data_IF_909026608018
#
_entry.id   IF_909026608018
#
_cell.length_a   1.000
_cell.length_b   1.000
_cell.length_c   1.000
_cell.angle_alpha   90.00
_cell.angle_beta   90.00
_cell.angle_gamma   90.00
#
_symmetry.space_group_name_H-M   'P 1'
#
loop_
_entity.id
_entity.type
_entity.pdbx_description
1 polymer ?
#
# COMPACT_ATOMS: atom_id res chain seq x y z
N UNK A 1 45.90 25.06 -11.85
CA UNK A 1 45.67 23.25 -11.65
C UNK A 1 45.71 23.08 -10.51
N UNK A 2 44.33 22.90 -10.30
CA UNK A 2 43.72 22.16 -8.90
C UNK A 2 42.93 21.45 -8.82
N UNK A 3 43.40 20.06 -8.52
CA UNK A 3 41.79 19.29 -8.74
C UNK A 3 41.08 19.67 -7.55
N UNK A 4 39.80 19.50 -7.57
CA UNK A 4 38.72 19.89 -6.33
C UNK A 4 38.32 18.73 -6.30
N UNK A 5 38.31 17.91 -5.45
CA UNK A 5 38.00 16.98 -4.77
C UNK A 5 36.46 16.75 -4.97
N UNK A 6 35.58 16.02 -5.93
CA UNK A 6 34.31 15.70 -5.65
C UNK A 6 34.41 15.03 -4.28
N UNK A 7 33.54 15.90 -3.62
CA UNK A 7 32.91 15.21 -2.54
C UNK A 7 32.04 14.27 -2.29
N UNK A 8 31.56 12.98 -2.36
CA UNK A 8 30.34 12.52 -2.44
C UNK A 8 29.40 12.67 -1.34
N UNK A 9 28.52 13.69 -1.52
CA UNK A 9 27.76 13.41 -0.74
C UNK A 9 26.83 12.17 -1.17
N UNK A 10 26.58 11.21 -0.11
CA UNK A 10 25.75 10.27 0.24
C UNK A 10 23.90 11.12 1.21
N UNK A 11 23.50 11.36 -0.49
CA UNK A 11 22.33 11.42 0.36
C UNK A 11 21.72 10.76 0.96
N UNK A 12 20.82 11.06 2.07
CA UNK A 12 20.00 10.59 2.68
C UNK A 12 18.68 10.08 1.97
N UNK A 13 18.97 8.33 1.09
CA UNK A 13 17.63 8.12 0.53
C UNK A 13 16.50 7.86 1.28
N UNK A 14 15.24 8.29 0.90
CA UNK A 14 13.90 8.23 1.42
C UNK A 14 13.86 6.74 1.43
N UNK A 15 13.59 5.80 2.48
CA UNK A 15 12.47 4.67 2.49
C UNK A 15 11.52 4.35 2.97
N UNK A 16 10.68 3.62 1.83
CA UNK A 16 9.27 3.26 2.07
C UNK A 16 9.26 2.38 3.22
N UNK A 17 8.42 3.13 4.43
CA UNK A 17 7.35 2.53 4.88
C UNK A 17 6.76 0.93 4.86
N UNK A 18 6.84 0.10 5.31
CA UNK A 18 6.14 -1.13 5.09
C UNK A 18 4.97 -1.69 5.85
N UNK A 19 4.27 -0.87 6.34
CA UNK A 19 3.06 -0.89 7.18
C UNK A 19 1.67 -0.87 6.45
N UNK A 20 2.03 -2.18 5.21
CA UNK A 20 0.57 -2.89 4.46
C UNK A 20 0.26 -3.88 5.74
N UNK A 21 -0.78 -3.41 6.46
CA UNK A 21 -1.66 -4.66 7.31
C UNK A 21 -1.72 -5.71 6.83
N UNK A 22 -1.81 -6.10 4.93
CA UNK A 22 -2.32 -7.33 4.68
C UNK A 22 -1.62 -8.85 5.02
N UNK A 23 -0.94 -9.11 6.04
CA UNK A 23 -0.37 -9.69 6.71
C UNK A 23 -1.81 -10.87 7.20
N UNK A 24 -1.88 -11.88 6.44
CA UNK A 24 -2.61 -12.88 6.68
C UNK A 24 -2.99 -13.21 8.57
N UNK A 25 -4.09 -13.12 9.31
CA UNK A 25 -4.05 -13.29 10.74
C UNK A 25 -3.26 -14.55 10.85
N UNK A 26 -2.25 -14.43 11.57
CA UNK A 26 -1.31 -15.48 12.34
C UNK A 26 -2.96 -16.44 12.68
N UNK A 27 -2.89 -17.67 12.29
CA UNK A 27 -3.61 -18.71 13.09
C UNK A 27 -3.55 -19.71 14.22
N UNK A 28 -3.67 -18.84 15.23
CA UNK A 28 -3.02 -19.43 16.27
C UNK A 28 -3.28 -20.97 16.40
N UNK A 29 -3.52 -21.26 15.64
CA UNK A 29 -3.64 -22.91 15.27
C UNK A 29 -2.92 -23.69 14.59
N UNK A 30 -2.10 -22.95 13.90
CA UNK A 30 -0.85 -23.61 12.97
C UNK A 30 0.34 -23.32 14.26
N UNK A 31 0.00 -22.43 14.77
CA UNK A 31 0.98 -22.33 16.32
C UNK A 31 0.96 -23.35 17.70
N UNK A 32 -0.79 -23.88 17.57
CA UNK A 32 -1.17 -24.24 18.20
C UNK A 32 -0.45 -26.14 18.05
N UNK A 33 -0.92 -26.40 16.82
CA UNK A 33 -0.26 -27.51 16.38
C UNK A 33 0.66 -28.13 16.44
N UNK A 34 1.74 -26.86 16.49
CA UNK A 34 3.07 -27.29 16.94
C UNK A 34 3.45 -27.29 18.39
N UNK A 35 2.52 -26.95 19.08
CA UNK A 35 2.83 -26.81 20.61
C UNK A 35 2.09 -28.01 21.34
N UNK A 36 0.77 -28.55 20.87
CA UNK A 36 -0.12 -29.83 21.28
C UNK A 36 0.27 -31.07 20.88
N UNK A 37 1.32 -31.01 20.00
CA UNK A 37 2.22 -32.68 19.94
C UNK A 37 3.62 -33.00 20.57
N UNK A 38 3.21 -32.56 21.90
CA UNK A 38 4.08 -33.49 22.91
C UNK A 38 3.47 -34.91 23.98
N UNK A 39 3.00 -35.41 23.34
CA UNK A 39 3.17 -37.24 23.87
C UNK A 39 3.51 -37.71 22.48
N UNK A 40 4.56 -38.92 22.21
CA UNK A 40 4.49 -39.75 21.13
C UNK A 40 4.61 -39.73 19.95
N UNK A 41 6.21 -39.12 19.20
CA UNK A 41 6.85 -39.39 18.44
C UNK A 41 7.70 -38.48 17.74
N UNK A 42 8.89 -38.22 17.79
CA UNK A 42 9.99 -38.07 17.40
C UNK A 42 10.41 -37.61 15.59
N UNK A 43 9.76 -36.90 15.12
CA UNK A 43 9.79 -36.18 13.99
C UNK A 43 10.19 -34.77 13.37
N UNK A 44 11.46 -34.93 13.30
CA UNK A 44 12.26 -33.82 13.70
C UNK A 44 11.66 -32.33 11.94
N UNK A 45 11.92 -31.37 12.52
CA UNK A 45 11.51 -30.14 11.57
C UNK A 45 12.11 -30.77 10.18
N UNK A 46 13.28 -31.30 9.87
CA UNK A 46 14.04 -31.59 8.30
C UNK A 46 12.77 -32.71 7.37
N UNK A 47 11.58 -32.95 8.12
CA UNK A 47 11.25 -33.67 7.16
C UNK A 47 10.52 -32.41 6.66
N UNK A 48 10.05 -31.91 6.77
CA UNK A 48 8.53 -31.00 6.66
C UNK A 48 8.76 -30.32 5.65
N UNK A 49 10.18 -29.49 5.96
CA UNK A 49 10.32 -28.52 4.82
C UNK A 49 10.29 -28.89 3.38
N UNK A 50 10.81 -30.05 3.17
CA UNK A 50 10.74 -31.01 1.49
C UNK A 50 9.01 -30.99 1.23
N UNK A 51 8.74 -31.68 2.07
CA UNK A 51 6.91 -31.29 1.97
C UNK A 51 6.51 -30.35 1.37
N UNK A 52 6.33 -28.99 2.15
CA UNK A 52 5.74 -27.47 1.61
C UNK A 52 6.04 -27.38 0.66
N UNK A 53 7.34 -27.19 0.40
CA UNK A 53 8.11 -27.27 -1.05
C UNK A 53 7.70 -27.51 -2.12
N UNK A 54 6.99 -28.98 -2.12
CA UNK A 54 6.29 -30.35 -3.11
C UNK A 54 4.82 -29.22 -3.25
N UNK A 55 4.24 -29.30 -1.78
CA UNK A 55 3.17 -28.42 -1.96
C UNK A 55 2.68 -26.94 -2.98
N UNK A 56 3.68 -26.30 -2.91
CA UNK A 56 4.32 -24.94 -3.46
C UNK A 56 3.70 -25.42 -5.10
N UNK A 57 3.75 -26.68 -5.96
CA UNK A 57 3.83 -26.99 -7.22
C UNK A 57 2.18 -27.84 -7.27
N UNK A 58 1.68 -27.89 -5.67
CA UNK A 58 0.25 -28.80 -5.91
C UNK A 58 -0.80 -28.47 -7.61
N UNK A 59 -1.54 -29.33 -7.81
CA UNK A 59 -2.31 -29.04 -8.91
C UNK A 59 -3.74 -28.12 -8.09
N UNK A 60 -3.88 -28.22 -6.56
CA UNK A 60 -4.78 -27.49 -6.21
C UNK A 60 -4.20 -25.67 -5.91
N UNK A 61 -5.28 -25.06 -6.23
CA UNK A 61 -4.55 -23.40 -5.90
C UNK A 61 -4.72 -23.23 -4.16
N UNK A 62 -4.90 -23.82 -3.44
CA UNK A 62 -5.11 -23.62 -2.41
C UNK A 62 -4.12 -24.30 -1.35
N UNK A 63 -3.81 -25.37 -1.85
CA UNK A 63 -2.14 -26.07 -1.28
C UNK A 63 -1.06 -25.08 -1.69
N UNK A 64 -1.03 -24.42 -3.16
CA UNK A 64 0.34 -23.95 -3.57
C UNK A 64 -0.13 -22.16 -2.64
N UNK A 65 -0.98 -21.67 -2.05
CA UNK A 65 -1.39 -20.94 -1.33
C UNK A 65 -0.48 -20.66 -0.33
N UNK A 66 -1.19 -21.91 0.47
CA UNK A 66 -0.81 -21.95 1.46
C UNK A 66 0.64 -22.31 1.97
N UNK A 67 1.17 -23.05 0.65
CA UNK A 67 2.47 -23.79 1.01
C UNK A 67 3.51 -22.03 0.76
N UNK A 68 3.08 -21.52 -0.35
CA UNK A 68 4.00 -20.02 -0.95
C UNK A 68 3.67 -19.16 0.67
N UNK A 69 2.43 -18.68 1.45
CA UNK A 69 2.40 -18.20 2.20
C UNK A 69 3.45 -18.93 3.45
N UNK A 70 3.53 -20.17 3.88
CA UNK A 70 4.33 -21.03 4.74
C UNK A 70 5.63 -20.81 4.65
N UNK A 71 6.19 -21.33 3.41
CA UNK A 71 8.22 -20.41 2.95
C UNK A 71 8.05 -18.94 3.39
N UNK A 72 7.25 -18.33 2.74
CA UNK A 72 7.66 -16.77 3.30
C UNK A 72 7.59 -16.56 4.74
N UNK A 73 7.23 -17.21 5.16
CA UNK A 73 6.72 -16.94 6.85
C UNK A 73 8.05 -17.49 7.51
N UNK A 74 8.78 -18.72 7.39
CA UNK A 74 9.35 -19.35 7.26
C UNK A 74 11.10 -18.59 7.35
N UNK A 75 11.11 -18.43 5.98
CA UNK A 75 11.92 -17.41 5.78
C UNK A 75 12.05 -16.03 6.66
N UNK A 76 11.16 -15.28 7.13
CA UNK A 76 10.76 -14.33 7.75
C UNK A 76 10.85 -14.75 9.67
N UNK A 77 11.20 -16.02 10.00
CA UNK A 77 10.71 -16.58 11.13
C UNK A 77 11.52 -16.26 12.43
N UNK A 78 12.84 -15.72 11.46
CA UNK A 78 14.03 -15.72 12.68
C UNK A 78 14.79 -17.08 12.81
N UNK A 79 14.05 -18.21 12.85
CA UNK A 79 15.08 -19.27 12.87
C UNK A 79 15.74 -19.61 12.28
N UNK A 80 17.14 -19.67 12.62
CA UNK A 80 18.06 -19.92 11.51
C UNK A 80 18.17 -21.19 10.94
N UNK A 81 18.23 -22.01 11.70
CA UNK A 81 18.09 -23.86 10.87
C UNK A 81 17.09 -24.01 9.90
N UNK A 82 15.57 -23.35 9.73
CA UNK A 82 14.48 -23.63 9.25
C UNK A 82 15.32 -22.41 8.05
N UNK A 83 15.59 -21.43 7.93
CA UNK A 83 16.24 -20.35 6.66
C UNK A 83 17.03 -21.49 6.21
N UNK A 84 18.47 -21.62 6.78
CA UNK A 84 19.45 -22.68 6.11
C UNK A 84 19.00 -23.56 4.87
N UNK A 85 17.84 -24.59 5.57
CA UNK A 85 17.19 -25.54 4.89
C UNK A 85 16.67 -25.39 4.03
N UNK A 86 15.66 -24.03 4.26
CA UNK A 86 14.88 -23.61 3.27
C UNK A 86 16.00 -23.03 1.89
N UNK A 87 16.84 -22.50 2.13
CA UNK A 87 18.06 -21.56 0.85
C UNK A 87 18.62 -22.89 0.41
N UNK A 88 19.15 -24.07 1.24
CA UNK A 88 19.63 -25.32 0.74
C UNK A 88 18.47 -25.84 -0.38
N UNK A 89 17.68 -25.84 -0.38
CA UNK A 89 16.31 -26.68 -1.46
C UNK A 89 15.66 -25.29 -2.11
N UNK A 90 16.44 -24.02 -2.36
CA UNK A 90 16.03 -23.73 -3.65
C UNK A 90 14.91 -22.70 -3.61
N UNK A 91 14.37 -22.57 -2.53
CA UNK A 91 13.11 -21.85 -1.75
C UNK A 91 12.71 -20.72 -2.20
N UNK A 92 14.31 -19.67 -2.66
CA UNK A 92 13.84 -18.39 -2.98
C UNK A 92 13.58 -18.32 -4.20
N UNK A 93 14.43 -19.50 -5.16
CA UNK A 93 14.17 -19.19 -7.00
C UNK A 93 13.07 -19.62 -6.88
N UNK A 94 12.47 -21.09 -6.30
CA UNK A 94 10.62 -21.26 -6.30
C UNK A 94 9.75 -20.40 -5.38
N UNK A 95 9.89 -19.64 -5.51
CA UNK A 95 9.46 -18.41 -4.78
C UNK A 95 9.38 -17.19 -5.92
N UNK A 96 10.06 -17.43 -6.64
CA UNK A 96 9.97 -16.73 -8.09
C UNK A 96 9.61 -16.90 -9.15
N UNK A 97 9.66 -18.73 -9.51
CA UNK A 97 8.84 -19.13 -10.26
C UNK A 97 7.37 -18.97 -9.86
N UNK A 98 6.78 -18.76 -8.52
CA UNK A 98 5.25 -18.53 -7.95
C UNK A 98 4.83 -17.28 -8.91
N UNK A 99 6.06 -16.22 -9.31
CA UNK A 99 5.26 -15.31 -10.21
C UNK A 99 4.54 -15.56 -11.09
N UNK A 100 4.59 -16.54 -11.88
CA UNK A 100 4.28 -17.03 -13.10
C UNK A 100 2.77 -18.05 -12.83
N UNK A 101 2.58 -18.04 -11.36
CA UNK A 101 1.35 -19.09 -11.13
C UNK A 101 0.32 -18.69 -11.84
N UNK A 102 -1.17 -19.39 -12.22
CA UNK A 102 -2.07 -19.02 -12.62
C UNK A 102 -2.87 -18.41 -11.65
N UNK A 103 -2.93 -18.59 -10.65
CA UNK A 103 -3.80 -18.08 -9.63
C UNK A 103 -3.06 -16.35 -8.86
N UNK A 104 -3.83 -15.40 -8.99
CA UNK A 104 -3.45 -14.08 -8.71
C UNK A 104 -3.03 -14.25 -6.83
N UNK A 105 -4.16 -14.85 -6.34
CA UNK A 105 -3.50 -14.61 -5.09
C UNK A 105 -2.32 -15.33 -4.62
N UNK A 106 -1.77 -16.10 -4.93
CA UNK A 106 -0.52 -17.33 -5.39
C UNK A 106 0.30 -16.36 -5.34
N UNK A 107 0.20 -15.21 -6.17
CA UNK A 107 1.51 -14.37 -7.37
C UNK A 107 1.44 -13.56 -6.17
N UNK A 108 0.25 -12.86 -5.36
CA UNK A 108 0.32 -11.83 -4.36
C UNK A 108 1.43 -12.51 -3.44
N UNK A 109 1.11 -13.62 -2.68
CA UNK A 109 1.96 -14.16 -1.64
C UNK A 109 3.12 -14.29 -2.02
N UNK A 110 3.69 -15.04 -2.85
CA UNK A 110 4.99 -15.17 -3.17
C UNK A 110 5.53 -13.50 -3.61
N UNK A 111 4.94 -13.01 -4.04
CA UNK A 111 5.46 -11.67 -4.14
C UNK A 111 5.60 -10.81 -2.60
N UNK A 112 4.95 -10.70 -1.95
CA UNK A 112 5.05 -10.23 -0.50
C UNK A 112 5.88 -10.93 0.17
N UNK A 113 6.02 -12.35 -0.17
CA UNK A 113 7.37 -12.97 0.44
C UNK A 113 8.79 -13.15 0.25
N UNK A 114 9.18 -12.47 -0.84
CA UNK A 114 10.01 -11.82 -1.71
C UNK A 114 10.51 -10.30 -1.09
N UNK A 115 9.26 -9.69 -1.09
CA UNK A 115 9.25 -8.53 -0.36
C UNK A 115 9.85 -7.98 1.19
N UNK A 116 9.48 -8.86 1.75
CA UNK A 116 9.59 -9.58 3.32
C UNK A 116 10.81 -9.71 3.16
N UNK A 117 11.57 -10.78 2.64
CA UNK A 117 12.69 -11.18 2.77
C UNK A 117 14.23 -10.20 2.17
N UNK A 118 13.65 -8.78 1.60
CA UNK A 118 14.20 -8.07 1.25
C UNK A 118 14.43 -6.75 2.38
N UNK A 119 13.37 -7.23 2.89
CA UNK A 119 13.17 -5.59 4.13
C UNK A 119 13.99 -6.31 5.21
N UNK A 120 13.91 -7.56 5.03
CA UNK A 120 14.49 -8.14 7.09
C UNK A 120 16.14 -8.03 6.19
N UNK A 121 16.50 -7.89 5.75
CA UNK A 121 18.17 -8.28 5.16
C UNK A 121 18.66 -6.73 4.99
N UNK A 122 17.56 -5.58 4.98
CA UNK A 122 17.94 -4.06 4.90
C UNK A 122 18.43 -3.84 6.24
N UNK A 123 17.14 -4.50 7.66
CA UNK A 123 16.98 -4.01 8.89
C UNK A 123 18.42 -4.42 9.55
N UNK A 124 19.05 -5.70 9.17
CA UNK A 124 19.71 -6.74 9.94
C UNK A 124 21.40 -5.93 9.30
N UNK A 125 21.18 -5.03 8.28
CA UNK A 125 21.96 -4.28 7.51
C UNK A 125 22.55 -2.86 8.49
N UNK A 126 21.91 -2.30 9.12
CA UNK A 126 21.85 -1.26 9.70
C UNK A 126 22.29 -2.15 11.46
N UNK A 127 22.18 -3.07 11.81
CA UNK A 127 22.68 -3.37 13.32
C UNK A 127 23.82 -4.20 12.85
N UNK A 128 24.95 -3.87 14.43
CA UNK A 128 26.09 -4.53 14.29
C UNK A 128 25.98 -6.08 14.78
N UNK A 129 24.55 -6.66 14.84
CA UNK A 129 24.04 -8.19 15.45
C UNK A 129 23.59 -9.24 13.98
N UNK A 130 24.39 -9.93 13.61
CA UNK A 130 24.03 -11.29 13.12
C UNK A 130 24.31 -11.08 11.39
N UNK A 131 25.10 -11.48 10.89
CA UNK A 131 25.61 -11.08 9.57
C UNK A 131 24.78 -12.25 8.75
N UNK A 132 23.54 -12.71 8.93
CA UNK A 132 23.15 -13.32 7.53
C UNK A 132 22.67 -12.70 6.26
N UNK A 133 23.70 -12.34 5.77
CA UNK A 133 23.48 -11.57 4.14
C UNK A 133 23.32 -12.54 3.61
N UNK A 134 21.93 -12.23 2.90
CA UNK A 134 21.69 -13.37 1.67
C UNK A 134 21.72 -12.72 0.76
N UNK A 135 22.97 -13.40 0.47
CA UNK A 135 23.96 -13.68 -0.95
C UNK A 135 23.68 -14.10 -2.42
N UNK A 136 22.17 -14.99 -1.82
CA UNK A 136 21.70 -15.55 -2.65
C UNK A 136 20.59 -14.67 -3.94
N UNK A 137 20.14 -13.62 -3.23
CA UNK A 137 18.92 -12.52 -3.71
C UNK A 137 19.74 -11.65 -4.91
N UNK A 138 21.12 -10.66 -4.54
CA UNK A 138 21.73 -10.50 -5.58
C UNK A 138 22.55 -11.47 -6.60
N UNK A 139 22.76 -12.54 -5.96
CA UNK A 139 22.89 -13.77 -7.44
C UNK A 139 21.65 -14.17 -8.21
N UNK A 140 20.48 -13.99 -7.58
CA UNK A 140 19.13 -14.12 -8.13
C UNK A 140 18.32 -12.94 -9.12
N UNK A 141 19.03 -11.57 -8.89
CA UNK A 141 18.54 -10.31 -9.41
C UNK A 141 18.16 -10.37 -10.94
N UNK A 142 18.69 -11.50 -11.98
CA UNK A 142 18.17 -11.43 -13.44
C UNK A 142 16.78 -12.09 -13.61
N UNK A 143 17.07 -13.13 -12.64
CA UNK A 143 15.59 -14.10 -12.81
C UNK A 143 14.43 -13.32 -12.25
N UNK A 144 14.81 -12.55 -10.46
CA UNK A 144 13.97 -11.99 -10.29
C UNK A 144 13.43 -10.79 -11.05
N UNK A 145 14.18 -10.19 -11.78
CA UNK A 145 13.99 -9.08 -12.72
C UNK A 145 13.22 -9.25 -14.00
N UNK A 146 13.55 -10.48 -14.29
CA UNK A 146 12.83 -11.33 -15.86
C UNK A 146 11.14 -11.50 -14.78
N UNK A 147 10.95 -11.95 -13.69
CA UNK A 147 9.66 -11.87 -13.37
C UNK A 147 8.71 -10.55 -13.36
N UNK A 148 9.54 -9.57 -12.81
CA UNK A 148 8.98 -9.10 -12.54
C UNK A 148 8.28 -8.14 -13.39
N UNK A 149 9.43 -8.17 -14.69
CA UNK A 149 8.85 -7.57 -15.69
C UNK A 149 7.81 -8.12 -16.22
N UNK A 150 7.94 -9.61 -16.71
CA UNK A 150 6.54 -10.46 -17.18
C UNK A 150 5.51 -9.75 -16.11
N UNK A 151 5.12 -9.89 -14.87
CA UNK A 151 4.01 -9.13 -14.17
C UNK A 151 4.09 -7.34 -14.32
N UNK A 152 4.58 -6.46 -14.77
CA UNK A 152 4.27 -5.17 -14.73
C UNK A 152 3.55 -5.46 -16.22
N UNK A 153 3.89 -6.07 -17.58
CA UNK A 153 3.49 -6.79 -18.81
C UNK A 153 2.08 -7.14 -18.50
N UNK A 154 1.90 -7.49 -17.66
CA UNK A 154 0.51 -8.88 -17.01
C UNK A 154 -0.53 -7.92 -16.25
N UNK A 155 0.02 -6.71 -15.56
CA UNK A 155 -1.24 -6.21 -14.44
C UNK A 155 -1.06 -4.92 -15.11
N UNK A 156 -0.30 -4.35 -15.65
CA UNK A 156 -0.13 -2.60 -16.10
C UNK A 156 -1.46 -2.44 -16.83
N UNK A 157 -2.07 -3.60 -17.75
CA UNK A 157 -3.66 -3.09 -18.39
C UNK A 157 -4.24 -3.58 -17.80
N UNK A 158 -4.10 -4.88 -17.00
CA UNK A 158 -5.26 -4.89 -15.97
C UNK A 158 -5.94 -3.60 -14.70
N UNK A 159 -4.54 -3.13 -14.35
CA UNK A 159 -4.55 -2.21 -13.52
C UNK A 159 -5.79 -0.72 -14.57
N UNK A 160 -5.25 -0.81 -15.25
CA UNK A 160 -5.72 0.59 -16.36
C UNK A 160 -7.28 0.57 -16.59
N UNK A 161 -7.62 -0.85 -16.53
CA UNK A 161 -9.04 -1.29 -17.02
C UNK A 161 -9.69 -1.04 -15.62
N UNK A 162 -9.35 -1.58 -14.35
CA UNK A 162 -9.83 -1.39 -13.33
C UNK A 162 -10.28 0.28 -13.08
N UNK A 163 -9.09 1.37 -13.07
CA UNK A 163 -9.25 2.30 -13.00
C UNK A 163 -10.17 3.42 -13.66
N UNK A 164 -10.16 3.02 -15.37
CA UNK A 164 -11.18 3.41 -16.30
C UNK A 164 -12.35 2.89 -15.96
N UNK A 165 -13.26 1.53 -15.44
CA UNK A 165 -14.22 0.99 -14.65
C UNK A 165 -14.88 1.85 -13.81
N UNK A 166 -14.09 2.27 -12.87
CA UNK A 166 -14.32 2.84 -11.69
C UNK A 166 -14.63 4.36 -12.03
N UNK A 167 -13.85 5.05 -12.99
CA UNK A 167 -14.43 5.98 -13.53
C UNK A 167 -15.81 6.47 -14.32
N UNK A 168 -16.23 5.47 -15.16
CA UNK A 168 -16.96 5.08 -15.40
C UNK A 168 -18.34 5.03 -14.67
N UNK A 169 -18.50 4.64 -13.73
CA UNK A 169 -19.27 3.96 -12.78
C UNK A 169 -19.70 5.27 -12.15
N UNK A 170 -18.84 6.41 -11.64
CA UNK A 170 -18.74 7.42 -11.04
C UNK A 170 -19.80 8.46 -11.40
N UNK A 171 -19.50 8.14 -12.62
CA UNK A 171 -20.07 9.25 -14.16
C UNK A 171 -21.86 8.76 -13.91
N UNK A 172 -21.47 7.57 -14.61
CA UNK A 172 -23.35 7.50 -14.56
C UNK A 172 -24.22 7.30 -13.28
N UNK A 173 -23.61 7.19 -12.17
CA UNK A 173 -24.18 7.74 -10.58
C UNK A 173 -24.86 9.26 -10.69
N UNK A 174 -24.12 9.75 -11.49
CA UNK A 174 -24.17 11.18 -11.23
C UNK A 174 -25.09 11.57 -12.29
N UNK A 175 -25.65 11.24 -13.60
CA UNK A 175 -26.22 11.44 -14.56
C UNK A 175 -27.73 11.00 -14.26
N UNK A 176 -27.91 9.88 -13.75
CA UNK A 176 -29.51 9.31 -12.58
C UNK A 176 -30.13 9.67 -11.90
N UNK A 177 -28.98 10.76 -10.90
CA UNK A 177 -29.52 11.80 -9.74
C UNK A 177 -30.43 12.73 -10.29
N UNK A 178 -29.83 13.56 -11.94
CA UNK A 178 -30.60 14.46 -11.82
C UNK A 178 -31.77 14.62 -12.79
N UNK A 179 -31.96 13.52 -13.04
CA UNK A 179 -33.16 13.39 -13.74
C UNK A 179 -34.44 12.73 -13.34
N UNK A 180 -34.07 12.81 -11.48
CA UNK A 180 -35.53 12.66 -10.93
C UNK A 180 -36.05 13.65 -10.27
N UNK A 181 -36.03 14.91 -10.79
CA UNK A 181 -36.42 16.42 -9.97
C UNK A 181 -37.25 17.15 -11.32
N UNK A 182 -37.83 16.65 -11.87
CA UNK A 182 -38.69 17.66 -12.60
C UNK A 182 -39.90 17.16 -12.13
N UNK A 183 -40.43 18.29 -11.86
CA UNK A 183 -41.76 18.47 -10.89
C UNK A 183 -42.68 18.84 -11.83
N UNK A 184 -43.41 17.81 -12.25
CA UNK A 184 -44.84 17.66 -13.00
C UNK A 184 -45.77 18.97 -12.50
N UNK A 185 -45.81 19.99 -13.50
CA UNK A 185 -46.52 21.19 -13.54
C UNK A 185 -48.06 20.35 -13.71
N UNK A 186 -49.35 20.81 -12.26
CA UNK A 186 -50.27 20.22 -12.50
C UNK A 186 -51.14 21.07 -13.01
N UNK A 187 -51.89 20.51 -14.15
CA UNK A 187 -53.16 20.89 -14.96
C UNK A 187 -54.10 20.16 -15.61
N UNK A 188 -55.36 20.29 -15.51
CA UNK A 188 -56.83 19.57 -15.74
C UNK A 188 -56.69 18.86 -16.98
N UNK A 189 -57.12 17.99 -16.65
CA UNK A 189 -57.36 16.86 -18.51
C UNK A 189 -58.65 17.52 -19.18
N UNK A 190 -58.13 17.28 -20.50
CA UNK A 190 -59.01 16.92 -21.65
C UNK A 190 -58.67 16.45 -22.80
N UNK A 191 -59.90 15.49 -22.89
CA UNK A 191 -59.78 14.18 -24.00
C UNK A 191 -59.62 14.20 -25.30
N UNK A 192 -59.84 12.90 -26.20
CA UNK A 192 -59.00 11.42 -25.92
C UNK A 192 -58.50 11.18 -27.29
N UNK A 193 -58.20 10.47 -27.82
CA UNK A 193 -58.16 9.29 -29.19
C UNK A 193 -56.55 8.92 -29.48
N UNK A 194 -56.58 7.55 -29.63
CA UNK A 194 -55.36 6.72 -30.40
C UNK A 194 -54.04 6.70 -30.37
N UNK A 195 -53.34 5.90 -30.25
CA UNK A 195 -53.67 4.63 -30.93
C UNK A 195 -52.45 3.43 -30.05
N UNK A 196 -53.22 2.18 -29.95
CA UNK A 196 -52.55 1.29 -29.28
C UNK A 196 -51.12 0.63 -30.43
N UNK A 197 -50.22 0.40 -29.77
CA UNK A 197 -49.14 -0.61 -30.09
C UNK A 197 -48.37 -1.91 -28.91
N UNK A 198 -48.29 -2.33 -29.09
CA UNK A 198 -47.94 -3.82 -28.54
C UNK A 198 -46.99 -3.83 -27.94
N UNK A 199 -46.73 -3.72 -26.65
CA UNK A 199 -45.94 -3.88 -25.56
C UNK A 199 -44.89 -4.88 -25.74
N UNK A 200 -43.43 -5.11 -26.67
CA UNK A 200 -42.70 -6.13 -26.17
C UNK A 200 -41.99 -6.33 -25.32
N UNK A 201 -42.18 -6.83 -23.97
CA UNK A 201 -41.71 -7.51 -23.01
C UNK A 201 -39.78 -7.83 -23.58
N UNK A 202 -38.91 -6.44 -23.55
CA UNK A 202 -37.40 -6.65 -23.51
C UNK A 202 -37.35 -7.52 -22.03
N UNK A 203 -36.93 -8.67 -21.97
CA UNK A 203 -36.23 -9.48 -21.25
C UNK A 203 -34.89 -8.98 -20.94
N UNK A 204 -35.09 -8.18 -19.61
CA UNK A 204 -33.51 -7.89 -19.23
C UNK A 204 -32.40 -9.17 -19.12
N UNK A 205 -31.82 -9.50 -19.96
CA UNK A 205 -31.02 -10.90 -19.94
C UNK A 205 -30.10 -10.03 -19.48
N UNK A 206 -29.62 -9.83 -17.99
CA UNK A 206 -28.32 -9.52 -17.25
C UNK A 206 -26.72 -9.73 -18.35
N UNK A 207 -26.53 -9.00 -19.09
CA UNK A 207 -25.09 -10.30 -19.42
C UNK A 207 -24.29 -10.34 -18.24
N UNK A 208 -23.59 -11.78 -18.35
CA UNK A 208 -22.65 -12.30 -17.79
C UNK A 208 -21.66 -10.95 -17.40
N UNK A 209 -21.52 -11.14 -16.22
CA UNK A 209 -20.85 -10.18 -15.28
C UNK A 209 -19.52 -10.76 -15.49
N UNK A 210 -18.67 -10.13 -15.67
CA UNK A 210 -17.07 -10.53 -15.81
C UNK A 210 -16.55 -10.90 -14.83
N UNK A 211 -15.68 -11.55 -14.57
CA UNK A 211 -14.80 -12.02 -13.18
C UNK A 211 -14.93 -11.04 -12.76
N UNK A 212 -15.15 -10.28 -11.73
CA UNK A 212 -15.02 -9.35 -10.75
C UNK A 212 -13.49 -9.82 -10.34
N UNK A 213 -12.76 -8.93 -11.12
CA UNK A 213 -10.86 -9.15 -10.71
C UNK A 213 -10.88 -8.28 -9.43
N UNK A 214 -10.88 -8.90 -8.28
CA UNK A 214 -9.99 -8.38 -7.40
C UNK A 214 -8.88 -7.52 -7.07
N UNK A 215 -9.37 -6.15 -7.43
CA UNK A 215 -8.45 -4.87 -7.44
C UNK A 215 -7.83 -5.23 -5.99
N UNK A 216 -7.97 -5.61 -4.71
CA UNK A 216 -7.17 -5.64 -3.67
C UNK A 216 -6.02 -6.68 -4.37
N UNK A 217 -6.75 -7.43 -4.95
CA UNK A 217 -5.17 -8.30 -5.28
C UNK A 217 -3.82 -7.39 -6.12
N UNK A 218 -5.02 -7.17 -7.07
CA UNK A 218 -4.07 -6.25 -7.87
C UNK A 218 -3.25 -5.36 -7.65
N UNK A 219 -3.43 -4.76 -6.74
CA UNK A 219 -3.14 -3.29 -6.08
C UNK A 219 -2.04 -4.02 -5.08
N UNK A 220 -2.12 -5.09 -4.15
CA UNK A 220 -1.06 -5.56 -3.29
C UNK A 220 0.04 -6.32 -3.77
N UNK A 221 -0.18 -6.37 -5.49
CA UNK A 221 0.65 -7.59 -6.05
C UNK A 221 1.93 -6.35 -6.93
N UNK A 222 1.50 -5.03 -6.96
CA UNK A 222 1.94 -3.67 -7.80
C UNK A 222 2.64 -3.42 -6.86
N UNK A 223 2.23 -2.91 -5.21
CA UNK A 223 2.51 -2.61 -3.90
C UNK A 223 3.92 -3.41 -3.75
N UNK A 224 3.85 -4.60 -3.93
CA UNK A 224 5.25 -5.38 -3.38
C UNK A 224 6.13 -5.49 -4.90
N UNK A 225 6.08 -4.93 -5.91
CA UNK A 225 6.50 -4.95 -7.00
C UNK A 225 7.45 -3.56 -6.70
N UNK A 226 6.68 -2.33 -6.48
CA UNK A 226 7.21 -1.43 -6.42
C UNK A 226 8.66 -1.31 -4.99
N UNK A 227 8.26 -1.92 -4.31
CA UNK A 227 9.24 -2.17 -3.17
C UNK A 227 10.34 -3.31 -3.65
N UNK A 228 9.98 -4.18 -4.29
CA UNK A 228 11.32 -5.25 -4.72
C UNK A 228 11.88 -4.53 -5.86
N UNK A 229 11.84 -3.79 -6.76
CA UNK A 229 12.41 -2.59 -7.47
C UNK A 229 12.73 -1.48 -6.96
N UNK A 230 12.40 -1.19 -5.65
CA UNK A 230 13.32 0.34 -4.92
C UNK A 230 14.51 -0.51 -4.20
N UNK A 231 14.17 -1.74 -3.80
CA UNK A 231 15.55 -2.79 -2.88
C UNK A 231 16.39 -2.59 -3.69
N UNK A 232 15.89 -2.91 -5.61
CA UNK A 232 17.34 -3.37 -6.73
C UNK A 232 17.84 -1.91 -6.79
N UNK A 233 17.46 -0.53 -7.23
CA UNK A 233 17.71 0.96 -7.61
C UNK A 233 18.47 0.88 -5.78
N UNK A 234 18.14 0.72 -4.90
CA UNK A 234 18.97 1.34 -4.26
C UNK A 234 20.42 0.05 -3.68
N UNK A 235 20.36 -0.93 -3.71
CA UNK A 235 21.01 -1.69 -3.38
C UNK A 235 22.28 -2.59 -4.39
N UNK A 236 21.57 -2.17 -5.71
CA UNK A 236 22.36 -3.03 -6.56
C UNK A 236 23.07 -1.51 -7.47
N UNK A 237 24.72 -1.61 -7.79
CA UNK A 237 25.21 -1.08 -8.09
C UNK A 237 25.08 -0.27 -9.31
N UNK A 238 24.37 -0.90 -10.29
CA UNK A 238 23.53 -0.70 -11.62
C UNK A 238 22.30 -0.66 -11.50
N UNK A 239 21.54 -0.84 -10.22
CA UNK A 239 20.17 -0.75 -10.30
C UNK A 239 19.55 0.54 -11.30
N UNK A 240 19.83 1.46 -10.86
CA UNK A 240 19.00 3.00 -11.97
C UNK A 240 19.00 2.32 -13.58
N UNK A 241 20.49 1.59 -13.88
CA UNK A 241 20.50 1.51 -15.40
C UNK A 241 19.64 -0.20 -15.75
N UNK A 242 19.26 -0.98 -14.59
CA UNK A 242 18.28 -1.94 -14.51
C UNK A 242 16.72 -1.60 -14.31
N UNK A 243 16.82 -0.58 -13.70
CA UNK A 243 14.89 -0.57 -13.36
C UNK A 243 14.55 0.27 -14.71
N UNK A 244 15.39 1.22 -15.60
CA UNK A 244 14.84 1.52 -16.34
C UNK A 244 14.37 1.34 -17.71
N UNK A 245 15.27 -0.51 -18.28
CA UNK A 245 14.94 -1.37 -18.68
C UNK A 245 13.51 -1.53 -18.20
N UNK A 246 12.76 -1.70 -16.88
CA UNK A 246 11.51 -2.44 -16.88
C UNK A 246 10.28 -1.39 -17.22
N UNK A 247 10.64 -0.31 -17.96
CA UNK A 247 9.61 0.83 -18.46
C UNK A 247 8.33 1.07 -17.62
N UNK A 248 8.57 0.90 -16.29
CA UNK A 248 7.93 1.08 -15.10
C UNK A 248 7.32 2.80 -15.01
N UNK A 249 8.13 3.76 -15.30
CA UNK A 249 7.79 5.33 -15.15
C UNK A 249 6.72 5.17 -15.51
N UNK A 250 5.88 5.00 -17.16
CA UNK A 250 4.50 5.20 -17.39
C UNK A 250 3.25 4.74 -16.44
N UNK A 251 3.26 3.86 -15.52
CA UNK A 251 2.99 2.85 -14.53
C UNK A 251 2.65 3.90 -13.55
N UNK A 252 3.80 4.10 -12.94
CA UNK A 252 3.84 5.08 -11.60
C UNK A 252 3.04 6.25 -11.62
N UNK A 253 3.54 6.83 -13.03
CA UNK A 253 2.57 8.21 -13.09
C UNK A 253 1.41 8.09 -13.06
N UNK A 254 1.01 6.78 -13.46
CA UNK A 254 -0.26 6.46 -13.95
C UNK A 254 -1.21 6.43 -12.42
N UNK A 255 -0.16 5.47 -11.61
CA UNK A 255 -0.66 5.26 -10.01
C UNK A 255 -1.38 6.44 -9.52
N UNK A 256 -0.20 7.25 -9.55
CA UNK A 256 -0.24 8.86 -8.80
C UNK A 256 -1.52 9.67 -9.51
N UNK A 257 -1.58 9.89 -10.89
CA UNK A 257 -2.78 10.37 -11.73
C UNK A 257 -3.76 10.30 -11.16
N UNK A 258 -3.81 8.50 -10.94
CA UNK A 258 -5.87 8.24 -10.66
C UNK A 258 -6.00 7.83 -9.37
N UNK A 259 -5.06 8.26 -8.27
CA UNK A 259 -5.23 8.16 -6.71
C UNK A 259 -6.71 8.10 -6.57
N UNK A 260 -7.04 8.63 -6.78
CA UNK A 260 -8.61 8.73 -6.44
C UNK A 260 -9.57 7.54 -6.83
N UNK A 261 -8.78 6.59 -7.70
CA UNK A 261 -9.63 5.82 -8.43
C UNK A 261 -8.81 4.24 -7.81
N UNK A 262 -7.26 4.46 -7.16
CA UNK A 262 -6.62 3.55 -6.48
C UNK A 262 -6.43 3.29 -4.78
N UNK A 263 -5.74 2.57 -4.40
CA UNK A 263 -5.25 3.23 -2.85
C UNK A 263 -4.77 3.90 -2.47
N UNK A 264 -4.49 4.52 -1.64
CA UNK A 264 -3.63 5.57 -1.15
C UNK A 264 -2.18 5.36 -0.86
N UNK A 265 -1.78 4.06 -0.75
CA UNK A 265 -0.78 2.87 -0.39
C UNK A 265 0.17 2.63 -1.40
N UNK A 266 -0.72 2.62 -2.44
CA UNK A 266 -0.34 2.19 -4.22
C UNK A 266 0.24 3.48 -4.91
N UNK A 267 -0.02 4.31 -4.83
CA UNK A 267 -0.05 5.78 -5.25
C UNK A 267 1.33 6.41 -5.00
N UNK A 268 1.40 6.04 -2.97
CA UNK A 268 2.23 6.31 -2.43
C UNK A 268 3.39 6.22 -2.54
N UNK A 269 3.54 4.19 -2.62
CA UNK A 269 4.49 3.58 -3.08
C UNK A 269 5.18 3.93 -4.45
N UNK A 270 4.14 4.17 -5.20
CA UNK A 270 4.63 4.39 -6.80
C UNK A 270 5.19 5.88 -6.92
N UNK A 271 4.75 7.17 -6.04
CA UNK A 271 5.07 8.20 -6.17
C UNK A 271 7.18 8.18 -5.44
N UNK A 272 7.19 7.39 -4.50
CA UNK A 272 8.52 7.07 -3.43
C UNK A 272 9.33 6.40 -4.23
N UNK A 273 8.52 5.74 -4.92
CA UNK A 273 9.47 5.23 -6.08
C UNK A 273 10.00 5.39 -7.06
N UNK A 274 9.07 6.78 -7.87
CA UNK A 274 9.54 6.99 -8.46
C UNK A 274 9.95 8.59 -8.41
N UNK A 275 9.86 9.49 -7.24
CA UNK A 275 11.16 9.92 -6.60
C UNK A 275 12.64 9.46 -6.35
N UNK A 276 12.84 8.40 -5.62
CA UNK A 276 14.09 8.05 -5.32
C UNK A 276 14.48 7.74 -7.17
N UNK A 277 13.67 6.61 -8.38
CA UNK A 277 14.21 6.75 -9.43
C UNK A 277 15.24 8.36 -9.91
N UNK A 278 14.53 9.44 -9.63
CA UNK A 278 14.82 10.78 -10.75
C UNK A 278 15.99 10.80 -9.33
N UNK A 279 16.18 11.16 -8.47
CA UNK A 279 17.47 11.68 -8.10
C UNK A 279 18.63 11.83 -8.54
N UNK A 280 19.03 10.66 -9.43
CA UNK A 280 20.03 10.53 -9.90
C UNK A 280 20.38 10.20 -11.40
N UNK A 281 19.38 9.73 -12.33
CA UNK A 281 18.64 8.95 -13.11
C UNK A 281 18.60 9.78 -14.46
N UNK A 282 19.50 10.24 -15.15
CA UNK A 282 19.65 10.42 -16.39
C UNK A 282 18.85 10.17 -17.77
N UNK A 283 18.60 9.23 -17.89
CA UNK A 283 17.91 8.20 -18.72
C UNK A 283 16.46 8.43 -18.15
N UNK A 284 16.02 8.73 -17.13
CA UNK A 284 14.32 9.19 -16.55
C UNK A 284 14.57 10.21 -17.20
N UNK A 285 15.07 11.00 -16.78
CA UNK A 285 14.82 12.59 -16.92
C UNK A 285 15.07 12.37 -18.75
N UNK A 286 15.76 12.23 -19.61
CA UNK A 286 15.53 12.08 -20.62
C UNK A 286 14.33 11.58 -21.44
N UNK A 287 13.83 9.97 -20.59
CA UNK A 287 12.25 9.90 -21.28
C UNK A 287 11.65 10.49 -20.59
N UNK A 288 11.09 10.84 -19.79
CA UNK A 288 10.26 12.22 -19.04
C UNK A 288 9.62 13.08 -20.12
N UNK A 289 11.11 14.35 -19.89
CA UNK A 289 11.13 15.06 -20.37
C UNK A 289 11.47 15.54 -21.78
N UNK A 290 11.95 14.20 -22.70
CA UNK A 290 11.72 14.82 -24.21
C UNK A 290 10.61 14.67 -24.81
N UNK A 291 10.68 15.12 -26.00
CA UNK A 291 9.55 15.46 -26.95
C UNK A 291 8.55 14.66 -26.78
N UNK A 292 9.10 13.54 -26.67
CA UNK A 292 7.86 11.80 -26.76
C UNK A 292 7.37 11.71 -25.15
N UNK A 293 8.17 12.34 -24.47
CA UNK A 293 7.73 12.16 -23.04
C UNK A 293 7.12 13.49 -22.28
N UNK A 294 6.36 13.89 -23.06
CA UNK A 294 6.10 15.14 -22.58
C UNK A 294 4.60 15.20 -21.89
N UNK A 295 3.57 13.87 -22.16
CA UNK A 295 2.83 13.48 -21.66
C UNK A 295 3.15 13.53 -20.08
N UNK A 296 4.11 12.52 -19.85
CA UNK A 296 4.36 12.30 -18.53
C UNK A 296 4.77 13.61 -17.77
N UNK A 297 5.47 14.41 -17.98
CA UNK A 297 5.98 15.64 -17.15
C UNK A 297 4.81 16.89 -17.27
N UNK A 298 4.22 16.66 -18.09
CA UNK A 298 2.33 17.57 -18.22
C UNK A 298 1.82 16.46 -16.85
N UNK A 299 1.89 15.28 -17.05
CA UNK A 299 0.70 14.65 -16.27
C UNK A 299 1.24 14.99 -14.53
N UNK A 300 2.86 14.54 -14.48
CA UNK A 300 3.42 15.30 -13.15
C UNK A 300 3.11 16.67 -12.71
N UNK A 301 2.87 17.56 -13.70
CA UNK A 301 3.01 18.83 -13.54
C UNK A 301 1.17 18.80 -13.61
N UNK A 302 -0.02 18.17 -13.59
CA UNK A 302 -0.98 18.54 -13.48
C UNK A 302 -1.67 18.00 -12.08
N UNK A 303 -0.40 16.94 -11.57
CA UNK A 303 -0.74 16.04 -10.18
C UNK A 303 -0.22 17.68 -9.41
N UNK A 304 0.78 17.97 -9.42
CA UNK A 304 1.89 18.84 -8.49
C UNK A 304 0.59 20.74 -8.35
N UNK A 305 -0.06 20.51 -9.46
CA UNK A 305 -0.79 21.73 -9.52
C UNK A 305 -2.44 22.19 -9.37
N UNK A 306 -2.51 20.57 -9.01
CA UNK A 306 -4.41 19.92 -8.80
C UNK A 306 -4.47 20.42 -7.39
N UNK A 307 -5.51 21.06 -7.22
CA UNK A 307 -5.68 21.77 -5.82
C UNK A 307 -6.64 20.31 -5.06
N UNK A 308 -6.53 20.19 -3.41
CA UNK A 308 -6.70 18.88 -3.45
C UNK A 308 -8.77 19.42 -3.22
N UNK A 309 -9.04 18.00 -3.96
CA UNK A 309 -10.04 18.07 -3.66
C UNK A 309 -11.14 17.64 -2.36
N UNK A 310 -11.62 18.54 -1.89
CA UNK A 310 -12.64 18.49 -0.64
C UNK A 310 -13.38 17.33 -1.29
N UNK A 311 -13.81 16.32 -1.08
CA UNK A 311 -14.63 15.57 -0.58
C UNK A 311 -15.86 15.71 -0.46
N UNK A 312 -16.84 16.79 -1.48
CA UNK A 312 -17.87 17.51 -1.17
C UNK A 312 -18.99 16.53 -0.40
N UNK A 313 -19.20 15.51 0.30
CA UNK A 313 -20.22 14.42 0.81
C UNK A 313 -21.41 15.68 1.76
N UNK A 314 -21.72 16.03 0.82
CA UNK A 314 -23.27 16.96 1.60
C UNK A 314 -23.88 15.86 2.00
N UNK A 315 -23.73 15.68 3.33
CA UNK A 315 -24.56 15.25 4.58
C UNK A 315 -24.89 16.55 5.29
N UNK A 316 -25.80 16.12 5.46
CA UNK A 316 -26.77 17.60 6.13
C UNK A 316 -26.83 17.83 7.98
N UNK A 317 -26.02 16.77 8.29
CA UNK A 317 -25.63 17.44 10.01
C UNK A 317 -24.12 17.07 10.25
N UNK A 318 -23.54 18.54 11.18
CA UNK A 318 -22.04 17.89 11.52
C UNK A 318 -22.22 16.92 12.52
N UNK A 319 -21.42 15.31 12.27
CA UNK A 319 -21.14 14.51 13.38
C UNK A 319 -19.61 15.05 13.44
N UNK A 320 -18.99 15.32 14.57
CA UNK A 320 -17.61 15.38 14.77
C UNK A 320 -17.15 14.48 14.23
N UNK A 321 -17.45 12.73 14.23
CA UNK A 321 -16.80 12.20 14.03
C UNK A 321 -15.92 12.18 12.17
N UNK A 322 -16.34 12.93 11.15
CA UNK A 322 -16.49 12.86 9.95
C UNK A 322 -15.26 13.81 9.64
N UNK A 323 -15.33 14.89 10.61
CA UNK A 323 -14.16 15.79 10.22
C UNK A 323 -12.55 15.31 10.30
N UNK A 324 -12.38 14.26 10.65
CA UNK A 324 -10.98 13.94 10.74
C UNK A 324 -10.50 12.84 9.32
N UNK A 325 -11.26 12.97 8.81
CA UNK A 325 -11.55 11.72 7.33
C UNK A 325 -11.07 12.66 6.24
N UNK A 326 -11.20 13.73 5.97
CA UNK A 326 -11.75 14.54 4.87
C UNK A 326 -9.81 15.03 5.19
N UNK A 327 -9.73 15.40 6.76
CA UNK A 327 -8.18 16.14 6.65
C UNK A 327 -7.45 14.87 6.66
N UNK A 328 -7.23 14.00 6.51
CA UNK A 328 -6.72 12.80 6.29
C UNK A 328 -6.27 12.63 4.61
N UNK A 329 -7.23 12.68 4.04
CA UNK A 329 -7.64 12.56 2.37
C UNK A 329 -6.55 13.54 2.02
N UNK A 330 -6.91 15.21 2.80
CA UNK A 330 -6.36 15.81 2.47
C UNK A 330 -4.78 16.26 1.77
N UNK A 331 -4.01 15.55 3.22
CA UNK A 331 -2.97 15.40 3.81
C UNK A 331 -2.24 14.49 2.89
N UNK A 332 -3.20 13.08 2.71
CA UNK A 332 -2.44 12.51 1.76
C UNK A 332 -2.53 12.94 0.38
N UNK A 333 -3.02 13.73 -0.45
CA UNK A 333 -3.13 14.32 -1.72
C UNK A 333 -2.17 15.67 -1.30
N UNK A 334 -1.89 16.18 -0.81
CA UNK A 334 -0.58 17.17 -0.22
C UNK A 334 0.83 16.67 -0.55
N UNK A 335 0.63 14.98 0.26
CA UNK A 335 2.19 14.59 0.27
C UNK A 335 2.01 13.77 -1.33
N UNK A 336 0.89 13.09 -1.90
CA UNK A 336 1.58 12.76 -3.63
C UNK A 336 1.60 13.83 -4.20
N UNK A 337 0.82 15.04 -4.16
CA UNK A 337 1.70 16.11 -5.06
C UNK A 337 2.94 16.90 -4.70
N UNK A 338 3.92 16.53 -3.68
CA UNK A 338 4.95 17.38 -3.22
C UNK A 338 5.84 16.38 -3.59
N UNK A 339 4.99 14.64 -3.53
CA UNK A 339 5.98 13.69 -4.59
C UNK A 339 6.59 13.99 -6.18
N UNK A 340 5.21 14.20 -6.32
CA UNK A 340 5.06 14.47 -8.23
C UNK A 340 6.23 15.74 -8.35
N UNK A 341 6.05 16.97 -7.49
CA UNK A 341 6.98 18.26 -7.66
C UNK A 341 7.92 17.97 -7.71
N UNK A 342 8.60 17.41 -6.30
CA UNK A 342 9.94 16.98 -5.55
C UNK A 342 10.65 16.06 -7.05
N UNK A 343 9.89 14.55 -7.89
CA UNK A 343 10.18 13.96 -9.08
C UNK A 343 10.66 15.17 -10.04
N UNK A 344 9.74 15.97 -10.73
CA UNK A 344 9.91 17.04 -11.16
C UNK A 344 11.01 17.64 -11.27
N UNK A 345 11.37 18.42 -10.19
CA UNK A 345 12.61 19.08 -9.67
C UNK A 345 13.82 18.35 -10.10
N UNK A 346 13.95 16.98 -9.51
CA UNK A 346 14.76 16.17 -9.49
C UNK A 346 15.49 15.93 -11.07
N UNK A 347 14.29 15.28 -11.94
CA UNK A 347 14.32 15.17 -13.56
C UNK A 347 14.69 16.69 -14.37
N UNK A 348 14.75 17.73 -14.13
CA UNK A 348 14.89 18.92 -14.44
C UNK A 348 16.35 18.88 -13.87
N UNK A 349 17.04 19.31 -12.74
CA UNK A 349 17.95 18.99 -12.11
C UNK A 349 18.51 18.22 -12.75
N UNK A 350 18.97 16.29 -12.91
CA UNK A 350 19.59 15.75 -13.85
C UNK A 350 19.45 15.59 -15.17
N UNK A 351 18.95 16.48 -16.19
CA UNK A 351 18.40 16.87 -17.49
C UNK A 351 19.92 17.86 -17.90
N UNK A 352 19.85 19.22 -16.60
CA UNK A 352 20.90 20.13 -16.63
C UNK A 352 22.57 19.02 -16.42
N UNK A 353 22.72 17.91 -15.76
CA UNK A 353 23.98 17.83 -15.90
C UNK A 353 24.53 16.94 -16.99
N UNK A 354 23.60 16.18 -17.41
CA UNK A 354 23.42 15.72 -19.61
C UNK A 354 24.47 17.11 -20.09
N UNK A 355 25.86 16.81 -20.89
CA UNK A 355 26.38 17.46 -21.65
C UNK A 355 25.32 17.56 -22.93
N UNK A 356 24.38 17.33 -23.06
CA UNK A 356 23.36 16.95 -24.35
C UNK A 356 22.69 18.93 -24.88
N UNK A 357 23.03 19.17 -25.48
CA UNK A 357 21.82 19.72 -26.63
C UNK A 357 20.50 19.75 -26.14
N UNK A 358 19.86 18.99 -24.97
CA UNK A 358 18.71 18.89 -24.70
C UNK A 358 17.86 20.41 -24.57
N UNK A 359 17.03 20.81 -25.12
CA UNK A 359 16.16 21.87 -24.85
C UNK A 359 16.06 22.90 -23.49
N UNK A 360 16.99 24.00 -23.30
CA UNK A 360 16.97 24.23 -21.47
C UNK A 360 15.74 24.01 -20.99
N UNK A 361 15.25 23.86 -20.17
CA UNK A 361 14.13 24.39 -19.59
C UNK A 361 14.05 25.48 -19.47
N UNK A 362 12.77 26.08 -19.57
CA UNK A 362 12.76 27.57 -19.38
C UNK A 362 13.05 27.39 -17.80
N UNK A 363 13.69 29.16 -17.12
CA UNK A 363 14.18 29.30 -15.47
C UNK A 363 13.09 29.64 -15.36
N UNK A 364 12.13 29.93 -16.06
CA UNK A 364 10.25 30.45 -15.14
C UNK A 364 9.53 29.20 -15.00
N UNK A 365 10.14 28.16 -15.68
CA UNK A 365 9.25 26.89 -15.25
C UNK A 365 9.63 26.12 -13.82
N UNK A 366 10.77 26.04 -13.96
CA UNK A 366 11.70 25.55 -12.47
C UNK A 366 11.16 26.54 -11.71
N UNK A 367 10.99 28.10 -11.73
CA UNK A 367 11.08 28.39 -10.37
C UNK A 367 9.22 28.58 -10.07
N UNK A 368 8.70 28.43 -10.56
CA UNK A 368 7.30 27.72 -10.52
C UNK A 368 7.08 26.61 -9.99
N UNK A 369 7.61 25.95 -10.46
CA UNK A 369 7.46 24.54 -9.72
C UNK A 369 8.38 24.66 -8.16
N UNK A 370 9.30 25.00 -8.37
CA UNK A 370 10.01 24.74 -7.06
C UNK A 370 9.21 25.87 -5.86
N UNK A 371 8.65 27.10 -6.41
CA UNK A 371 7.67 27.94 -5.79
C UNK A 371 6.43 27.47 -5.35
N UNK A 372 5.23 26.62 -6.05
CA UNK A 372 4.76 25.58 -5.57
C UNK A 372 5.12 24.73 -4.37
N UNK A 373 5.97 24.24 -5.06
CA UNK A 373 6.88 22.63 -4.16
C UNK A 373 6.66 23.49 -2.35
N UNK A 374 7.44 24.67 -2.46
CA UNK A 374 7.27 25.19 -1.38
C UNK A 374 6.23 25.67 -0.65
N UNK A 375 5.23 25.81 -1.50
CA UNK A 375 3.91 25.88 -0.68
C UNK A 375 3.28 25.12 -0.08
N UNK A 376 3.23 23.84 -1.13
CA UNK A 376 2.28 22.98 -0.47
C UNK A 376 3.17 21.97 0.67
N UNK A 377 4.72 22.36 0.85
CA UNK A 377 5.26 21.79 1.73
C UNK A 377 5.02 22.31 3.09
N UNK A 378 4.47 23.70 2.84
CA UNK A 378 4.42 24.59 4.73
C UNK A 378 3.27 23.91 4.45
N UNK A 379 2.07 24.10 3.61
CA UNK A 379 0.52 23.54 3.50
C UNK A 379 0.71 22.25 4.22
N UNK A 380 1.67 21.31 4.07
CA UNK A 380 1.72 20.06 4.61
C UNK A 380 2.35 19.58 5.92
N UNK A 381 3.42 21.05 6.51
CA UNK A 381 3.88 20.73 7.77
C UNK A 381 2.76 21.95 8.49
N UNK A 382 2.46 22.76 8.07
CA UNK A 382 1.00 23.36 8.57
C UNK A 382 0.01 22.54 9.31
N UNK A 383 -0.10 21.53 8.36
CA UNK A 383 -1.07 20.67 9.18
C UNK A 383 -1.10 20.89 10.46
N UNK A 384 -2.06 20.91 11.67
CA UNK A 384 -1.73 20.51 12.88
C UNK A 384 -1.17 19.86 13.53
N UNK A 385 -0.42 18.65 13.12
CA UNK A 385 0.32 17.35 13.80
C UNK A 385 0.04 17.39 15.15
N UNK A 386 0.55 18.16 15.62
CA UNK A 386 0.26 18.54 16.87
C UNK A 386 -1.13 18.54 18.08
N UNK A 387 -2.00 19.14 17.43
CA UNK A 387 -3.35 18.96 17.79
C UNK A 387 -3.81 17.31 17.74
N UNK A 388 -3.56 16.75 16.49
CA UNK A 388 -4.03 15.41 16.09
C UNK A 388 -2.85 14.55 17.18
N UNK A 389 -1.75 14.77 17.38
CA UNK A 389 -0.88 13.58 18.33
C UNK A 389 -1.47 14.11 19.64
N UNK A 390 -1.76 15.26 20.21
CA UNK A 390 -2.39 15.52 21.53
C UNK A 390 -3.79 14.40 21.89
N UNK A 391 -4.34 15.19 20.34
CA UNK A 391 -6.15 14.36 20.73
C UNK A 391 -5.79 12.85 21.00
N UNK A 392 -5.16 12.20 19.68
CA UNK A 392 -4.62 10.43 19.88
C UNK A 392 -4.22 10.15 20.94
N UNK A 393 -3.80 10.88 21.93
CA UNK A 393 -2.72 10.98 23.05
C UNK A 393 -3.68 10.68 23.93
N UNK A 394 -4.55 11.45 23.77
CA UNK A 394 -5.89 11.81 24.78
C UNK A 394 -6.74 10.40 24.46
N UNK A 395 -6.79 10.36 23.43
CA UNK A 395 -8.11 8.94 23.14
C UNK A 395 -6.82 7.78 23.71
N UNK A 396 -5.65 7.52 23.47
CA UNK A 396 -5.31 6.15 23.96
C UNK A 396 -5.01 6.59 25.67
N UNK A 397 -4.81 7.60 26.30
CA UNK A 397 -4.92 7.36 27.92
C UNK A 397 -6.83 7.46 28.31
N UNK A 398 -7.60 7.76 27.97
CA UNK A 398 -9.09 7.30 27.71
C UNK A 398 -9.25 6.24 27.96
N UNK A 399 -9.43 5.35 26.75
CA UNK A 399 -9.21 4.23 26.65
C UNK A 399 -8.70 3.03 28.13
N UNK A 400 -7.34 3.58 28.55
CA UNK A 400 -6.56 2.74 29.61
C UNK A 400 -7.41 3.14 31.14
N UNK A 401 -7.89 4.12 31.03
CA UNK A 401 -8.73 4.54 31.96
C UNK A 401 -9.79 4.05 32.54
N UNK A 402 -10.54 3.33 31.63
CA UNK A 402 -11.77 2.61 31.80
C UNK A 402 -11.91 1.48 31.92
N UNK A 403 -10.52 1.03 32.36
CA UNK A 403 -10.55 -0.61 33.03
C UNK A 403 -10.54 -0.68 34.73
N UNK A 404 -10.40 0.84 35.36
CA UNK A 404 -10.06 0.54 36.68
C UNK A 404 -11.33 0.92 37.63
N UNK A 405 -12.78 1.34 36.73
CA UNK A 405 -13.64 1.86 37.22
C UNK A 405 -14.87 1.13 37.47
N UNK A 406 -14.80 0.03 37.56
CA UNK A 406 -15.84 -1.04 37.31
C UNK A 406 -15.66 -2.30 38.74
N UNK A 407 -14.41 -2.32 39.24
CA UNK A 407 -14.42 -3.63 40.23
C UNK A 407 -14.47 -2.70 41.43
N UNK A 408 -15.30 -1.77 42.30
CA UNK A 408 -15.55 -1.45 43.87
C UNK A 408 -17.09 -0.39 44.15
N UNK A 409 -17.88 -1.33 43.39
CA UNK A 409 -19.87 -1.09 44.02
C UNK A 409 -19.81 -2.12 45.23
N UNK A 410 -19.37 -1.71 46.89
CA UNK A 410 -19.33 -2.74 47.58
C UNK A 410 -21.23 -3.16 47.84
N UNK A 411 -21.01 -4.22 47.44
CA UNK A 411 -22.76 -5.11 47.71
C UNK A 411 -22.74 -5.11 49.24
N UNK A 412 -23.54 -3.75 49.66
CA UNK A 412 -23.90 -3.86 51.22
C UNK A 412 -25.56 -4.41 50.74
N UNK A 413 -25.86 -6.01 51.45
CA UNK A 413 -26.52 -6.54 51.22
C UNK A 413 -26.93 -7.28 52.87
N UNK A 414 -27.05 -6.89 53.91
CA UNK A 414 -27.91 -7.46 54.93
C UNK A 414 -28.91 -8.38 54.51
N UNK A 415 -28.64 -9.57 55.04
CA UNK A 415 -29.78 -10.62 55.25
C UNK A 415 -31.09 -10.26 54.52
N UNK A 416 -31.83 -11.93 54.48
CA UNK A 416 -32.52 -12.12 54.84
C UNK A 416 -32.67 -13.83 54.03
N UNK A 417 -32.81 -14.36 55.41
CA UNK A 417 -33.34 -16.28 55.03
C UNK A 417 -34.13 -16.52 53.91
N UNK A 418 -33.66 -17.28 53.45
CA UNK A 418 -34.30 -18.74 52.46
C UNK A 418 -33.70 -19.58 52.29
N UNK A 419 -33.48 -21.46 52.80
CA UNK A 419 -33.29 -22.11 52.17
C UNK A 419 -34.50 -22.33 50.76
N UNK A 420 -33.91 -22.93 50.01
CA UNK A 420 -34.44 -23.77 49.22
C UNK A 420 -33.58 -24.47 48.11
N UNK A 421 -33.04 -26.23 47.80
CA UNK A 421 -32.06 -26.10 46.85
C UNK A 421 -32.95 -26.65 45.63
N UNK A 422 -31.91 -26.03 44.67
CA UNK A 422 -32.20 -26.83 43.24
C UNK A 422 -31.21 -26.28 42.47
N UNK A 423 -30.79 -27.30 41.22
CA UNK A 423 -29.67 -27.86 40.59
C UNK A 423 -29.00 -26.39 39.44
N UNK A 424 -27.68 -26.79 39.66
CA UNK A 424 -26.83 -26.15 39.17
C UNK A 424 -26.51 -26.49 37.77
N UNK A 425 -26.80 -25.98 36.59
CA UNK A 425 -26.63 -26.04 35.20
C UNK A 425 -25.16 -25.05 34.84
N UNK A 426 -24.38 -25.83 34.73
CA UNK A 426 -23.00 -24.96 34.54
C UNK A 426 -22.97 -24.48 32.91
N UNK A 427 -22.98 -23.10 32.42
CA UNK A 427 -23.36 -22.68 31.57
C UNK A 427 -21.24 -21.93 31.17
N UNK A 428 -20.43 -21.97 29.81
CA UNK A 428 -19.29 -21.54 29.72
C UNK A 428 -18.70 -20.50 29.98
N UNK A 429 -17.91 -19.74 30.62
CA UNK A 429 -17.09 -18.73 30.38
C UNK A 429 -17.12 -17.99 29.28
N UNK A 430 -17.26 -16.68 29.71
CA UNK A 430 -17.35 -15.31 28.37
C UNK A 430 -16.90 -14.57 28.57
N UNK A 431 -16.04 -13.97 29.47
CA UNK A 431 -15.28 -12.71 29.64
C UNK A 431 -14.01 -12.82 29.49
N UNK A 432 -12.94 -13.20 28.26
CA UNK A 432 -12.13 -13.21 27.71
C UNK A 432 -12.01 -12.70 26.15
N UNK A 433 -12.92 -12.13 25.84
CA UNK A 433 -13.20 -11.55 24.40
C UNK A 433 -12.98 -9.99 24.32
N UNK A 434 -12.94 -9.48 25.29
CA UNK A 434 -12.61 -7.57 25.72
C UNK A 434 -11.76 -7.46 25.94
N UNK A 435 -10.76 -7.74 25.88
CA UNK A 435 -9.24 -7.45 26.22
C UNK A 435 -8.76 -7.28 24.70
N UNK A 436 -8.88 -8.25 24.00
CA UNK A 436 -7.77 -7.83 22.68
C UNK A 436 -8.48 -7.32 21.80
N UNK A 437 -9.63 -6.71 21.61
CA UNK A 437 -10.19 -5.42 21.43
C UNK A 437 -9.20 -4.26 21.66
N UNK A 438 -9.22 -4.21 22.63
CA UNK A 438 -8.74 -2.77 23.20
C UNK A 438 -7.32 -2.74 22.52
N UNK A 439 -6.09 -3.30 23.27
CA UNK A 439 -5.15 -3.48 22.49
C UNK A 439 -4.70 -3.64 21.09
N UNK A 440 -5.47 -4.02 20.12
CA UNK A 440 -5.74 -3.72 18.70
C UNK A 440 -6.01 -2.26 18.73
N UNK A 441 -6.88 -1.96 18.67
CA UNK A 441 -7.37 0.04 18.85
C UNK A 441 -6.28 0.93 19.00
N UNK A 442 -5.55 0.63 20.27
CA UNK A 442 -4.43 1.30 20.63
C UNK A 442 -3.23 1.15 19.97
N UNK A 443 -2.94 -0.43 19.46
CA UNK A 443 -1.84 -0.63 18.43
C UNK A 443 -2.30 0.25 17.25
N UNK A 444 -3.76 0.15 16.45
CA UNK A 444 -3.80 0.81 15.25
C UNK A 444 -3.22 2.66 15.09
N UNK A 445 -3.84 3.05 16.41
CA UNK A 445 -3.96 4.50 16.87
C UNK A 445 -2.61 5.08 16.64
N UNK A 446 -1.46 4.01 17.99
CA UNK A 446 0.16 4.22 17.52
C UNK A 446 0.61 4.45 15.97
N UNK A 447 -0.34 3.22 15.40
CA UNK A 447 0.83 3.13 13.77
C UNK A 447 0.18 4.24 12.59
N UNK A 448 -1.08 4.79 13.26
CA UNK A 448 -1.37 5.75 12.25
C UNK A 448 -0.54 7.19 12.67
N UNK A 449 -0.07 7.45 13.41
CA UNK A 449 0.87 8.81 14.50
C UNK A 449 2.20 7.95 13.75
N UNK A 450 2.29 6.94 13.77
CA UNK A 450 3.88 7.14 13.35
C UNK A 450 4.32 6.77 12.22
N UNK A 451 3.19 6.47 10.99
CA UNK A 451 2.58 6.60 9.65
C UNK A 451 3.08 8.49 9.25
N UNK A 452 2.12 9.23 9.79
CA UNK A 452 2.30 10.34 9.86
C UNK A 452 3.45 11.02 10.10
N UNK A 453 4.31 10.92 11.24
CA UNK A 453 5.22 11.52 11.80
C UNK A 453 6.20 11.12 10.26
N UNK A 454 6.61 9.83 10.34
CA UNK A 454 7.50 9.25 8.98
C UNK A 454 6.97 10.15 7.46
N UNK A 455 6.24 10.27 7.31
CA UNK A 455 5.57 11.38 6.02
C UNK A 455 5.88 12.45 6.11
N UNK A 456 6.39 13.05 7.74
CA UNK A 456 6.57 14.49 7.79
C UNK A 456 8.47 14.75 7.23
N UNK A 457 8.66 14.01 8.32
CA UNK A 457 9.91 13.65 8.23
C UNK A 457 10.70 13.50 6.88
N UNK A 458 9.76 12.87 5.96
CA UNK A 458 10.58 12.26 4.62
C UNK A 458 9.91 13.80 3.89
N UNK A 459 9.08 14.46 4.01
CA UNK A 459 8.84 15.47 3.42
C UNK A 459 9.78 17.00 3.65
N UNK A 460 10.65 17.12 4.72
CA UNK A 460 11.34 17.62 5.59
C UNK A 460 13.00 17.23 4.49
N UNK A 461 13.16 15.67 4.75
CA UNK A 461 14.01 15.28 3.80
C UNK A 461 14.16 15.62 2.46
N UNK A 462 12.97 15.78 1.28
CA UNK A 462 12.43 16.41 0.21
C UNK A 462 12.76 17.45 -0.13
N UNK A 463 12.07 18.81 1.30
CA UNK A 463 12.70 20.11 1.17
C UNK A 463 14.14 19.98 1.22
N UNK A 464 14.96 19.38 1.86
CA UNK A 464 16.33 19.61 1.79
C UNK A 464 17.13 18.87 0.64
N UNK A 465 16.83 17.62 -0.20
CA UNK A 465 17.42 17.47 -0.82
C UNK A 465 17.46 18.09 -2.20
N UNK A 466 16.46 19.02 -2.59
CA UNK A 466 15.91 19.82 -3.16
C UNK A 466 16.40 21.62 -3.46
N UNK A 467 16.30 21.88 -2.18
CA UNK A 467 16.84 23.23 -1.70
C UNK A 467 17.73 23.95 -1.27
N UNK A 468 18.25 22.63 -0.77
CA UNK A 468 20.16 22.46 -0.20
C UNK A 468 20.79 21.73 -1.81
#
# INVERSE_FOLDING_TARGET
>A
MGKAGLKNFRSKRVRLNANSSLGVPVSSKLLATTESTNASSIQSPSTEIPSVLKKAYSEDTNDRFWAVASIGQLLCSGNQESIKLLLKNDAIPKLIDRFSDSSDEVVLEATGAIRNLILMNEQQNNSKLQSTKFPELYNLTQNLLIAVTKLFEKYSPILKSIVENHSSQINSTKQNKTKSSVIKPRGPPIYPNSELSPSTKAENKSLPQAPQLDSKCIFGILENLFVIVQAVLETYPKGAQIVNQLNIVPVLIYCLKTYSSTSYSLASSAGLLLYNMSETNISMAQIVLSSQGTELADSLNYILITAPQATATKSSKPNKSKQSDDTNTINNQLFLRILAGATLANLIKSSQLSDGDSGKIDESTVNNINRTLLELISQFIDTDYNQELIDSIERIKYLNTDSDSKASEPLDCEEMMGEEDEEIDESPNNENNNSTNKEDIISAEINSILEKADNVQLVLELAANIFC
#
